data_IF_577941498648
#
_entry.id   IF_577941498648
#
_cell.length_a   1.000
_cell.length_b   1.000
_cell.length_c   1.000
_cell.angle_alpha   90.00
_cell.angle_beta   90.00
_cell.angle_gamma   90.00
#
_symmetry.space_group_name_H-M   'P 1'
#
loop_
_entity.id
_entity.type
_entity.pdbx_description
1 polymer ?
#
# COMPACT_ATOMS: atom_id res chain seq x y z
N UNK A 1 -2.98 19.95 59.13
CA UNK A 1 -4.17 20.32 58.13
C UNK A 1 -3.04 20.03 56.48
N UNK A 2 -2.60 18.99 55.91
CA UNK A 2 -1.81 18.80 54.66
C UNK A 2 -2.74 19.05 53.69
N UNK A 3 -2.63 19.82 52.62
CA UNK A 3 -3.33 20.47 51.63
C UNK A 3 -2.44 19.86 50.23
N UNK A 4 -2.95 18.36 50.01
CA UNK A 4 -2.53 17.96 48.70
C UNK A 4 -3.00 18.62 47.31
N UNK A 5 -2.65 19.44 47.38
CA UNK A 5 -2.91 20.09 45.50
C UNK A 5 -2.32 18.90 44.45
N UNK A 6 -3.34 17.87 43.83
CA UNK A 6 -2.97 17.35 42.82
C UNK A 6 -2.76 17.99 42.05
N UNK A 7 -1.85 18.10 41.15
CA UNK A 7 -1.27 18.55 39.67
C UNK A 7 -1.55 17.65 38.77
N UNK A 8 -2.82 18.03 38.17
CA UNK A 8 -3.08 17.22 36.93
C UNK A 8 -1.65 18.11 35.87
N UNK A 9 -1.06 16.67 35.40
CA UNK A 9 -0.29 17.14 34.75
C UNK A 9 -1.20 17.13 32.64
N UNK A 10 -1.46 18.91 32.85
CA UNK A 10 -1.77 18.84 31.12
C UNK A 10 -1.09 18.31 30.51
N UNK A 11 -1.37 17.08 29.74
CA UNK A 11 -0.74 16.46 28.20
C UNK A 11 -1.14 17.28 27.53
N UNK A 12 -0.42 18.53 26.92
CA UNK A 12 -0.26 19.32 25.78
C UNK A 12 0.09 18.02 24.67
N UNK A 13 -1.01 18.10 23.72
CA UNK A 13 -0.32 17.46 22.58
C UNK A 13 0.06 18.23 22.01
N UNK A 14 0.84 18.77 21.47
CA UNK A 14 1.87 19.31 20.75
C UNK A 14 1.12 19.39 19.54
N UNK A 15 1.02 20.33 18.52
CA UNK A 15 0.53 20.10 17.22
C UNK A 15 1.29 19.53 16.36
N UNK A 16 1.15 18.45 15.64
CA UNK A 16 1.95 17.76 14.27
C UNK A 16 1.92 19.36 13.13
N UNK A 17 3.68 18.89 13.78
CA UNK A 17 4.33 20.06 12.40
C UNK A 17 4.60 19.05 11.07
N UNK A 18 4.67 19.95 10.50
CA UNK A 18 5.37 19.33 9.35
C UNK A 18 6.96 19.65 9.35
N UNK A 19 7.83 18.82 8.48
CA UNK A 19 9.22 18.52 8.74
C UNK A 19 9.74 20.32 9.01
N UNK A 20 8.99 21.55 8.63
CA UNK A 20 9.42 22.42 8.24
C UNK A 20 8.61 23.39 9.55
N UNK A 21 8.12 22.58 10.64
CA UNK A 21 8.04 23.95 11.56
C UNK A 21 6.05 23.86 11.04
N UNK A 22 5.59 24.65 10.48
CA UNK A 22 4.33 24.34 10.06
C UNK A 22 3.26 22.95 10.16
N UNK A 23 2.18 23.43 10.61
CA UNK A 23 0.98 22.96 10.90
C UNK A 23 0.49 22.05 10.06
N UNK A 24 0.38 20.66 9.64
CA UNK A 24 0.36 19.73 8.62
C UNK A 24 -1.12 19.76 7.99
N UNK A 25 -1.37 20.48 6.84
CA UNK A 25 -2.80 20.85 6.13
C UNK A 25 -3.04 19.13 5.76
N UNK A 26 -4.42 19.13 6.24
CA UNK A 26 -5.38 18.44 5.23
C UNK A 26 -6.81 18.65 4.98
N UNK A 27 -6.91 18.41 3.80
CA UNK A 27 -7.38 18.74 2.88
C UNK A 27 -9.05 17.38 2.96
N UNK A 28 -10.07 18.13 3.03
CA UNK A 28 -11.46 17.17 3.29
C UNK A 28 -12.59 17.10 1.94
N UNK A 29 -12.84 16.06 1.22
CA UNK A 29 -13.74 16.44 0.81
C UNK A 29 -14.53 15.40 0.66
N UNK A 30 -15.73 15.46 0.15
CA UNK A 30 -17.12 14.48 0.33
C UNK A 30 -18.27 15.09 0.26
N UNK A 31 -19.29 14.39 -0.52
CA UNK A 31 -20.88 15.33 -0.45
C UNK A 31 -21.01 15.82 0.71
N UNK A 32 -21.71 15.32 1.69
CA UNK A 32 -22.22 15.53 3.08
C UNK A 32 -20.91 16.67 3.92
N UNK A 33 -21.91 17.76 3.63
CA UNK A 33 -20.99 19.00 4.25
C UNK A 33 -21.47 18.79 5.91
N UNK A 34 -21.98 18.09 6.92
CA UNK A 34 -22.31 17.89 7.78
C UNK A 34 -21.27 17.15 8.46
N UNK A 35 -20.71 15.80 7.49
CA UNK A 35 -19.73 15.08 8.02
C UNK A 35 -18.32 15.48 7.18
N UNK A 36 -18.39 16.21 6.36
CA UNK A 36 -16.92 17.13 6.23
C UNK A 36 -16.26 17.89 7.40
N UNK A 37 -17.65 18.93 8.05
CA UNK A 37 -16.96 19.41 9.54
C UNK A 37 -17.28 18.45 10.84
N UNK A 38 -17.64 17.25 10.98
CA UNK A 38 -17.56 16.72 11.92
C UNK A 38 -16.32 15.97 11.67
N UNK A 39 -15.44 15.78 10.20
CA UNK A 39 -14.01 14.76 9.95
C UNK A 39 -13.24 16.42 10.73
N UNK A 40 -13.59 17.43 10.29
CA UNK A 40 -13.09 18.56 10.89
C UNK A 40 -12.40 18.92 11.91
N UNK A 41 -13.53 18.71 12.67
CA UNK A 41 -13.82 19.06 14.36
C UNK A 41 -12.73 17.90 15.14
N UNK A 42 -12.74 16.42 14.31
CA UNK A 42 -12.15 15.90 14.73
C UNK A 42 -10.61 15.32 14.80
N UNK A 43 -10.27 16.29 13.69
CA UNK A 43 -8.92 16.15 13.09
C UNK A 43 -8.06 17.59 13.80
N UNK A 44 -9.01 18.63 13.52
CA UNK A 44 -8.83 19.95 14.85
C UNK A 44 -8.20 19.37 16.35
N UNK A 45 -9.88 18.48 17.37
CA UNK A 45 -8.95 18.30 17.77
C UNK A 45 -8.20 17.18 18.36
N UNK A 46 -7.21 16.17 16.97
CA UNK A 46 -6.11 15.78 17.27
C UNK A 46 -4.87 16.82 16.73
N UNK A 47 -5.05 18.19 16.86
CA UNK A 47 -4.30 19.39 16.25
C UNK A 47 -3.82 19.13 14.67
N UNK A 48 -4.22 18.70 14.05
CA UNK A 48 -4.44 18.68 12.80
C UNK A 48 -4.98 19.74 11.97
N UNK A 49 -4.40 20.68 11.57
CA UNK A 49 -5.58 21.58 10.49
C UNK A 49 -6.06 21.35 9.04
N UNK A 50 -7.14 21.77 9.20
CA UNK A 50 -8.00 20.75 8.32
C UNK A 50 -8.81 22.30 7.16
N UNK A 51 -9.06 21.76 6.06
CA UNK A 51 -9.19 22.21 4.70
C UNK A 51 -10.64 22.11 4.54
N UNK A 52 -11.24 22.73 4.32
CA UNK A 52 -13.03 21.99 3.62
C UNK A 52 -12.64 22.51 2.20
N UNK A 53 -12.79 21.28 1.14
CA UNK A 53 -12.38 20.87 0.12
C UNK A 53 -13.50 21.27 -0.99
N UNK A 54 -14.85 20.76 -0.18
CA UNK A 54 -16.09 20.85 -0.80
C UNK A 54 -16.99 19.02 -1.61
N UNK A 55 -17.28 19.32 -2.15
CA UNK A 55 -18.08 18.07 -2.62
C UNK A 55 -17.51 17.62 -3.59
N UNK A 56 -17.11 16.11 -4.08
CA UNK A 56 -16.44 15.53 -5.14
C UNK A 56 -16.19 16.17 -6.61
N UNK A 57 -17.58 16.51 -6.74
CA UNK A 57 -17.96 17.21 -8.05
C UNK A 57 -17.17 18.72 -8.14
N UNK A 58 -16.91 19.74 -7.36
CA UNK A 58 -15.55 20.69 -6.90
C UNK A 58 -14.41 19.82 -7.68
N UNK A 59 -13.51 19.13 -8.09
CA UNK A 59 -12.78 18.17 -8.02
C UNK A 59 -12.86 18.43 -10.07
N UNK A 60 -13.91 18.54 -10.57
CA UNK A 60 -14.11 18.71 -11.89
C UNK A 60 -14.06 20.45 -12.55
N UNK A 61 -14.60 21.02 -11.57
CA UNK A 61 -14.75 22.39 -12.09
C UNK A 61 -14.04 23.34 -12.28
N UNK A 62 -12.77 23.45 -12.03
CA UNK A 62 -11.21 24.14 -11.70
C UNK A 62 -10.19 23.26 -11.30
N UNK A 63 -8.76 23.75 -11.65
CA UNK A 63 -7.79 23.33 -11.24
C UNK A 63 -7.95 23.04 -9.57
N UNK A 64 -7.60 22.16 -9.43
CA UNK A 64 -7.54 21.03 -8.22
C UNK A 64 -6.41 22.31 -6.97
N UNK A 65 -6.59 23.50 -6.68
CA UNK A 65 -5.01 24.14 -5.92
C UNK A 65 -4.81 23.05 -4.75
N UNK A 66 -3.48 23.44 -3.98
CA UNK A 66 -2.44 22.84 -3.19
C UNK A 66 -4.16 22.32 -2.31
N UNK A 67 -4.00 20.79 -2.46
CA UNK A 67 -4.83 19.58 -1.35
C UNK A 67 -3.86 19.99 -0.12
N UNK A 68 -3.02 20.41 0.44
CA UNK A 68 -2.16 19.62 1.62
C UNK A 68 -1.45 18.62 1.71
N UNK A 69 -0.72 18.14 3.00
CA UNK A 69 0.18 16.92 2.87
C UNK A 69 -0.79 15.65 2.55
N UNK A 70 -2.35 15.91 3.18
CA UNK A 70 -3.46 14.94 3.40
C UNK A 70 -4.09 15.10 2.67
N UNK A 71 -5.06 14.18 2.31
CA UNK A 71 -6.63 14.32 1.27
C UNK A 71 -7.41 13.67 2.00
N UNK A 72 -8.23 13.26 2.45
CA UNK A 72 -9.43 13.09 3.40
C UNK A 72 -10.29 12.98 2.24
N UNK A 73 -11.17 12.01 1.58
CA UNK A 73 -12.20 11.88 0.86
C UNK A 73 -13.49 11.32 1.75
N UNK A 74 -14.63 11.60 1.31
CA UNK A 74 -15.53 10.64 1.88
C UNK A 74 -16.61 10.41 1.17
N UNK A 75 -16.83 9.20 0.62
CA UNK A 75 -17.42 8.75 -0.68
C UNK A 75 -18.24 7.34 -0.05
N UNK A 76 -18.82 7.23 1.05
CA UNK A 76 -19.75 6.28 1.33
C UNK A 76 -20.91 6.64 0.55
N UNK A 77 -21.28 5.26 -0.06
CA UNK A 77 -22.57 5.41 -1.11
C UNK A 77 -24.39 4.91 -0.42
N UNK A 78 -25.19 6.22 -0.69
CA UNK A 78 -26.15 5.93 0.04
C UNK A 78 -27.44 4.94 -0.92
N UNK A 79 -27.60 3.97 -0.72
CA UNK A 79 -28.58 3.40 -1.80
C UNK A 79 -28.02 2.27 -2.35
N UNK A 80 -28.53 1.45 -3.67
CA UNK A 80 -28.00 0.37 -4.00
C UNK A 80 -27.27 0.34 -5.44
N UNK A 81 -27.08 1.82 -5.91
CA UNK A 81 -27.40 2.41 -7.47
C UNK A 81 -25.43 2.69 -7.28
N UNK A 82 -24.63 1.85 -6.40
CA UNK A 82 -23.59 2.17 -6.54
C UNK A 82 -22.83 3.92 -6.71
N UNK A 83 -21.63 4.32 -7.00
CA UNK A 83 -21.09 5.44 -6.80
C UNK A 83 -21.62 6.18 -8.16
N UNK A 84 -22.33 7.50 -8.34
CA UNK A 84 -22.48 8.49 -9.35
C UNK A 84 -20.67 8.33 -10.29
N UNK A 85 -21.06 8.35 -11.49
CA UNK A 85 -20.30 8.68 -12.86
C UNK A 85 -19.46 10.35 -12.44
N UNK A 86 -20.16 11.09 -12.14
CA UNK A 86 -19.73 12.26 -11.72
C UNK A 86 -18.32 12.41 -10.46
N UNK A 87 -19.09 11.69 -9.89
CA UNK A 87 -18.29 11.44 -8.18
C UNK A 87 -17.01 10.69 -8.77
N UNK A 88 -17.08 9.52 -9.33
CA UNK A 88 -15.73 8.62 -10.09
C UNK A 88 -14.96 9.48 -10.60
N UNK A 89 -15.62 10.11 -11.63
CA UNK A 89 -14.99 11.25 -12.52
C UNK A 89 -13.77 12.02 -11.59
N UNK A 90 -14.48 12.60 -10.34
CA UNK A 90 -13.55 13.46 -9.60
C UNK A 90 -12.95 13.05 -8.94
N UNK A 91 -13.13 11.75 -8.62
CA UNK A 91 -12.24 10.38 -7.42
C UNK A 91 -11.16 10.57 -8.41
N UNK A 92 -11.57 9.97 -9.42
CA UNK A 92 -10.25 9.90 -10.73
C UNK A 92 -9.23 10.77 -10.85
N UNK A 93 -9.91 11.64 -10.91
CA UNK A 93 -9.13 13.07 -11.35
C UNK A 93 -8.29 14.03 -9.99
N UNK A 94 -8.54 13.14 -9.00
CA UNK A 94 -8.21 13.39 -7.13
C UNK A 94 -6.91 12.45 -7.38
N UNK A 95 -7.15 11.20 -7.95
CA UNK A 95 -6.37 10.31 -7.78
C UNK A 95 -4.65 10.75 -8.50
N UNK A 96 -4.88 10.90 -9.45
CA UNK A 96 -4.02 11.15 -10.94
C UNK A 96 -3.20 12.56 -10.57
N UNK A 97 -4.14 13.26 -9.67
CA UNK A 97 -3.69 14.98 -9.13
C UNK A 97 -2.55 14.41 -8.00
N UNK A 98 -2.96 13.22 -6.64
CA UNK A 98 -2.39 13.48 -5.54
C UNK A 98 -1.22 12.32 -6.42
N UNK A 99 -0.64 11.77 -6.93
CA UNK A 99 0.25 10.54 -7.41
C UNK A 99 1.04 11.17 -8.13
N UNK A 100 0.77 12.49 -8.31
CA UNK A 100 2.21 13.57 -9.33
C UNK A 100 2.27 14.88 -8.17
N UNK A 101 1.62 14.83 -7.06
CA UNK A 101 1.82 16.21 -5.92
C UNK A 101 2.58 15.39 -4.87
N UNK A 102 2.66 13.91 -4.37
CA UNK A 102 3.50 13.58 -3.32
C UNK A 102 2.26 13.69 -1.87
N UNK A 103 0.99 14.61 -1.61
CA UNK A 103 0.56 14.19 -0.76
C UNK A 103 -0.18 12.48 -0.64
N UNK A 104 -0.90 12.74 0.16
CA UNK A 104 -1.15 10.98 0.44
C UNK A 104 -2.78 11.30 0.42
N UNK A 105 -3.51 10.21 0.06
CA UNK A 105 -4.97 10.18 -0.33
C UNK A 105 -5.15 9.49 0.42
N UNK A 106 -6.15 9.29 1.47
CA UNK A 106 -7.02 8.62 2.61
C UNK A 106 -8.68 8.32 2.13
N UNK A 107 -9.61 7.79 1.86
CA UNK A 107 -10.57 7.86 0.95
C UNK A 107 -11.50 6.48 2.23
N UNK A 108 -12.44 7.21 2.64
CA UNK A 108 -13.47 6.54 3.60
C UNK A 108 -14.96 6.42 2.68
N UNK A 109 -15.38 5.17 2.82
CA UNK A 109 -15.81 4.30 1.55
C UNK A 109 -17.57 3.50 2.40
N UNK A 110 -18.04 2.76 1.95
CA UNK A 110 -18.75 1.91 2.61
C UNK A 110 -18.49 0.28 1.92
N UNK A 111 -18.73 -0.69 2.31
CA UNK A 111 -19.01 -2.23 1.35
C UNK A 111 -19.29 -1.99 0.14
N UNK A 112 -20.63 -1.02 0.26
CA UNK A 112 -21.57 -0.79 -1.63
C UNK A 112 -20.83 -0.22 -1.71
N UNK A 113 -20.09 0.76 -1.99
CA UNK A 113 -19.37 1.39 -2.51
C UNK A 113 -17.99 1.11 -3.28
N UNK A 114 -17.14 0.28 -2.38
CA UNK A 114 -16.10 -0.51 -2.06
C UNK A 114 -15.10 -1.20 -3.70
N UNK A 115 -16.18 -1.43 -4.26
CA UNK A 115 -15.47 -2.02 -5.88
C UNK A 115 -15.26 -0.98 -6.69
N UNK A 116 -16.21 0.37 -6.68
CA UNK A 116 -16.34 1.28 -7.41
C UNK A 116 -15.14 2.48 -7.03
N UNK A 117 -14.68 2.35 -5.61
CA UNK A 117 -13.56 3.49 -5.12
C UNK A 117 -12.79 2.65 -5.74
N UNK A 118 -12.27 0.93 -5.62
CA UNK A 118 -11.15 0.47 -5.70
C UNK A 118 -10.56 0.49 -7.03
N UNK A 119 -11.50 0.26 -8.06
CA UNK A 119 -11.58 0.54 -9.40
C UNK A 119 -11.05 1.37 -10.19
N UNK A 120 -11.64 3.00 -9.34
CA UNK A 120 -11.01 3.96 -9.67
C UNK A 120 -9.65 4.80 -9.78
N UNK A 121 -9.28 4.37 -8.19
CA UNK A 121 -8.25 4.66 -7.19
C UNK A 121 -6.85 3.76 -7.93
N UNK A 122 -6.11 3.56 -8.47
CA UNK A 122 -4.95 2.69 -8.97
C UNK A 122 -3.78 3.79 -9.55
N UNK A 123 -3.62 5.39 -9.30
CA UNK A 123 -2.31 5.80 -9.59
C UNK A 123 -1.50 5.99 -8.09
N UNK A 124 -2.26 6.45 -7.13
CA UNK A 124 -1.70 7.13 -5.77
C UNK A 124 -1.53 6.38 -4.63
N UNK A 125 -2.05 4.72 -4.59
CA UNK A 125 -1.86 4.29 -3.74
C UNK A 125 -2.70 4.61 -2.22
N UNK A 126 -4.16 4.98 -2.28
CA UNK A 126 -4.70 4.98 -1.11
C UNK A 126 -4.94 4.42 -0.04
N UNK A 127 -4.89 4.95 0.88
CA UNK A 127 -5.59 4.46 2.21
C UNK A 127 -7.07 4.49 2.25
N UNK A 128 -7.40 3.45 2.04
CA UNK A 128 -9.08 2.83 1.73
C UNK A 128 -9.52 2.38 3.48
N UNK A 129 -10.29 3.32 4.02
CA UNK A 129 -10.93 3.06 4.76
C UNK A 129 -12.15 2.45 5.08
N UNK A 130 -13.19 1.60 5.22
CA UNK A 130 -14.55 0.62 5.28
C UNK A 130 -15.10 1.33 6.29
N UNK A 131 -16.32 2.11 6.01
CA UNK A 131 -16.94 2.34 7.54
C UNK A 131 -16.87 2.56 8.69
N UNK A 132 -15.73 4.16 7.87
CA UNK A 132 -14.81 4.00 9.66
C UNK A 132 -15.38 4.52 10.72
N UNK A 133 -14.63 4.38 11.72
CA UNK A 133 -15.39 4.97 13.35
C UNK A 133 -14.26 6.58 12.55
N UNK A 134 -14.59 7.12 13.96
CA UNK A 134 -14.01 8.64 14.30
C UNK A 134 -12.89 8.52 14.28
N UNK A 135 -12.36 7.54 15.32
CA UNK A 135 -11.16 7.04 15.61
C UNK A 135 -10.29 6.48 14.89
N UNK A 136 -11.09 5.97 13.77
CA UNK A 136 -9.87 5.31 12.94
C UNK A 136 -9.68 6.39 11.47
N UNK A 137 -10.56 7.46 11.61
CA UNK A 137 -10.07 8.22 10.51
C UNK A 137 -8.85 9.18 11.10
N UNK A 138 -8.87 9.65 12.68
CA UNK A 138 -7.85 10.38 12.82
C UNK A 138 -6.32 9.65 13.14
N UNK A 139 -6.79 8.11 13.68
CA UNK A 139 -5.34 7.23 13.45
C UNK A 139 -4.66 7.34 12.05
N UNK A 140 -5.73 7.22 10.93
CA UNK A 140 -4.99 6.78 9.66
C UNK A 140 -4.31 8.06 9.13
N UNK A 141 -5.21 9.56 9.49
CA UNK A 141 -4.28 10.76 9.21
C UNK A 141 -3.22 10.93 9.82
N UNK A 142 -2.87 10.42 11.41
CA UNK A 142 -1.93 10.86 12.09
C UNK A 142 -0.84 9.63 10.99
N UNK A 143 -1.39 8.42 11.26
CA UNK A 143 0.07 7.50 10.81
C UNK A 143 0.28 7.69 9.15
N UNK A 144 -0.62 8.14 8.61
CA UNK A 144 -0.25 9.19 6.85
C UNK A 144 1.03 9.83 7.00
N UNK A 145 0.81 10.70 7.88
CA UNK A 145 1.46 11.97 8.32
C UNK A 145 3.10 11.57 8.80
N UNK A 146 2.72 10.79 9.98
CA UNK A 146 3.79 10.30 10.23
C UNK A 146 4.59 9.49 9.27
N UNK A 147 4.65 8.38 8.59
CA UNK A 147 5.12 8.43 7.62
C UNK A 147 5.86 9.09 6.14
N UNK A 148 4.65 10.42 5.79
CA UNK A 148 5.32 11.27 4.93
C UNK A 148 6.25 11.81 5.71
N UNK A 149 6.66 12.26 7.12
CA UNK A 149 7.84 13.08 8.16
C UNK A 149 8.81 11.81 7.72
N UNK A 150 8.40 10.93 7.99
CA UNK A 150 9.47 10.07 8.04
C UNK A 150 10.38 9.77 6.43
N UNK A 151 9.56 9.83 5.46
CA UNK A 151 10.22 9.58 4.13
C UNK A 151 11.26 10.86 3.77
N UNK A 152 10.33 12.30 3.91
CA UNK A 152 11.23 13.43 4.14
C UNK A 152 12.48 13.56 4.93
N UNK A 153 12.67 12.92 5.90
CA UNK A 153 13.51 12.80 6.74
C UNK A 153 14.30 12.07 6.05
N UNK A 154 14.21 10.89 5.48
CA UNK A 154 15.12 10.05 4.45
C UNK A 154 15.47 10.83 3.51
N UNK A 155 15.08 11.33 2.40
CA UNK A 155 15.16 12.02 1.45
C UNK A 155 16.30 13.09 1.59
N UNK A 156 16.30 14.11 2.92
CA UNK A 156 17.53 14.95 3.13
C UNK A 156 18.07 14.17 3.78
N UNK A 157 17.86 13.29 4.71
CA UNK A 157 19.60 12.59 5.02
C UNK A 157 19.85 11.73 3.59
N UNK A 158 19.68 11.80 2.38
CA UNK A 158 20.18 11.10 1.18
C UNK A 158 20.96 12.32 0.25
N UNK A 159 19.95 13.61 0.47
CA UNK A 159 20.67 14.55 0.06
C UNK A 159 21.75 15.30 0.69
N UNK A 160 21.56 15.16 1.99
CA UNK A 160 22.82 15.72 3.12
C UNK A 160 24.38 14.55 2.65
N UNK A 161 23.89 12.99 2.36
CA UNK A 161 24.73 12.37 2.39
C UNK A 161 25.27 12.29 0.69
N UNK A 162 25.12 12.70 -0.17
CA UNK A 162 25.13 13.18 -1.46
C UNK A 162 26.44 14.21 -1.52
N UNK A 163 25.77 15.19 -0.60
CA UNK A 163 26.56 16.98 -0.13
C UNK A 163 28.16 15.93 0.94
N UNK A 164 27.78 15.54 1.57
CA UNK A 164 28.92 15.01 1.91
C UNK A 164 29.57 14.26 1.48
N UNK A 165 29.44 13.09 0.40
CA UNK A 165 30.05 12.87 -0.54
C UNK A 165 30.79 13.52 -1.46
N UNK A 166 30.18 15.09 -2.00
CA UNK A 166 30.33 15.70 -2.78
C UNK A 166 31.79 17.00 -2.04
N UNK A 167 31.54 17.15 -0.46
CA UNK A 167 32.85 17.56 -0.48
C UNK A 167 33.58 16.80 -0.10
N UNK A 168 33.70 15.43 0.47
CA UNK A 168 34.53 14.65 0.50
C UNK A 168 35.79 14.41 -0.56
N UNK A 169 35.22 14.37 -1.69
CA UNK A 169 35.73 14.75 -3.29
C UNK A 169 36.22 15.73 -3.39
N UNK A 170 35.67 16.96 -3.24
CA UNK A 170 36.45 18.46 -3.20
C UNK A 170 37.71 18.31 -2.11
N UNK A 171 37.84 18.13 -1.19
CA UNK A 171 38.70 17.94 -0.34
C UNK A 171 39.59 16.85 -0.66
N UNK A 172 39.88 15.81 -1.00
CA UNK A 172 40.42 14.92 -1.72
C UNK A 172 41.18 15.75 -3.08
N UNK A 173 40.24 16.15 -3.92
CA UNK A 173 40.74 16.83 -5.05
C UNK A 173 42.05 17.77 -4.82
N UNK A 174 41.53 18.78 -3.52
CA UNK A 174 42.59 19.71 -2.87
C UNK A 174 43.23 19.01 -2.25
N UNK A 175 43.69 18.25 -1.63
CA UNK A 175 44.48 17.35 -1.45
C UNK A 175 45.53 16.68 -2.49
N UNK A 176 45.34 16.15 -2.98
CA UNK A 176 46.05 15.24 -4.64
C UNK A 176 46.10 16.88 -5.39
N UNK A 177 45.79 18.23 -5.36
CA UNK A 177 46.61 18.95 -5.96
C UNK A 177 47.35 19.59 -4.96
N UNK A 178 47.45 19.68 -3.67
CA UNK A 178 48.77 19.93 -2.69
C UNK A 178 49.63 19.02 -3.27
N UNK A 179 49.13 17.82 -3.28
CA UNK A 179 50.13 16.65 -3.21
C UNK A 179 51.34 16.64 -4.59
N UNK A 180 50.51 17.02 -5.66
CA UNK A 180 50.90 17.22 -6.72
C UNK A 180 52.14 18.55 -6.60
N UNK A 181 52.20 19.59 -5.82
CA UNK A 181 52.47 20.83 -5.51
C UNK A 181 53.88 20.56 -4.84
N UNK A 182 53.57 19.55 -3.89
CA UNK A 182 54.65 19.08 -3.32
C UNK A 182 55.82 17.78 -3.66
N UNK A 183 55.42 17.27 -4.82
CA UNK A 183 56.33 16.16 -5.35
C UNK A 183 56.78 16.38 -6.71
N UNK A 184 57.66 17.66 -6.83
CA UNK A 184 58.08 17.62 -8.38
C UNK A 184 59.66 17.38 -7.84
N UNK A 185 59.80 16.28 -7.61
CA UNK A 185 61.08 14.95 -7.36
C UNK A 185 60.58 13.54 -6.73
N UNK A 186 61.18 12.70 -7.56
CA UNK A 186 61.56 11.55 -7.03
C UNK A 186 60.71 10.73 -7.70
N UNK A 187 61.23 10.24 -8.80
CA UNK A 187 61.62 8.53 -9.04
C UNK A 187 60.50 7.38 -9.17
N UNK A 188 59.61 6.78 -9.87
CA UNK A 188 60.02 5.73 -10.62
C UNK A 188 59.17 4.27 -9.33
N UNK A 189 58.58 3.52 -10.06
CA UNK A 189 58.26 2.25 -9.30
C UNK A 189 56.96 1.64 -9.84
N UNK A 190 57.45 0.88 -10.91
CA UNK A 190 56.45 -0.28 -11.58
C UNK A 190 56.04 -1.29 -10.86
N UNK A 191 54.47 -1.65 -10.72
CA UNK A 191 54.70 -2.76 -10.44
C UNK A 191 52.87 -3.19 -10.97
N UNK A 192 52.92 -4.34 -11.98
CA UNK A 192 51.72 -4.89 -12.89
C UNK A 192 50.98 -5.37 -12.30
N UNK A 193 49.89 -5.78 -12.71
CA UNK A 193 48.96 -7.03 -12.64
C UNK A 193 48.19 -7.71 -11.56
N UNK A 194 47.04 -7.69 -11.90
CA UNK A 194 46.24 -9.20 -11.67
C UNK A 194 44.49 -8.66 -12.60
N UNK A 195 44.75 -9.20 -13.63
CA UNK A 195 43.32 -9.54 -14.18
C UNK A 195 42.47 -10.65 -13.47
N UNK A 196 41.10 -9.75 -12.79
CA UNK A 196 40.07 -11.03 -12.77
C UNK A 196 39.59 -11.26 -13.92
N UNK A 197 39.79 -12.65 -14.16
CA UNK A 197 39.02 -13.47 -15.39
C UNK A 197 37.45 -13.19 -15.00
N UNK A 198 36.63 -12.95 -15.45
CA UNK A 198 35.02 -13.34 -15.43
C UNK A 198 34.97 -14.65 -15.92
N UNK A 199 34.34 -15.59 -15.50
CA UNK A 199 34.13 -16.87 -15.49
C UNK A 199 32.44 -17.01 -16.74
N UNK A 200 32.79 -16.82 -17.84
CA UNK A 200 31.56 -17.20 -18.59
C UNK A 200 31.32 -18.99 -18.24
N UNK A 201 29.89 -18.23 -17.98
CA UNK A 201 29.13 -20.09 -17.58
C UNK A 201 28.53 -20.10 -18.90
N UNK A 202 28.65 -20.95 -20.43
CA UNK A 202 28.16 -21.20 -20.74
C UNK A 202 26.85 -22.20 -20.17
N UNK A 203 25.70 -21.69 -21.19
CA UNK A 203 24.65 -22.17 -20.79
C UNK A 203 24.32 -23.73 -22.27
N UNK A 204 24.66 -24.64 -20.90
CA UNK A 204 24.62 -26.62 -22.10
C UNK A 204 23.33 -26.68 -22.37
N UNK A 205 22.11 -26.24 -23.40
CA UNK A 205 21.38 -26.40 -24.40
C UNK A 205 21.35 -28.14 -24.09
N UNK A 206 20.58 -28.64 -22.85
CA UNK A 206 19.72 -29.98 -22.59
C UNK A 206 18.50 -29.80 -23.47
N UNK A 207 18.15 -30.21 -24.66
CA UNK A 207 16.88 -30.33 -25.17
C UNK A 207 16.12 -31.69 -24.78
N UNK A 208 14.73 -31.49 -23.94
CA UNK A 208 13.97 -32.66 -23.45
C UNK A 208 13.40 -32.51 -22.67
N UNK A 209 11.91 -32.57 -22.60
CA UNK A 209 11.08 -32.26 -21.73
C UNK A 209 10.94 -31.40 -21.13
N UNK A 210 10.13 -29.75 -20.85
CA UNK A 210 9.96 -29.43 -20.12
C UNK A 210 8.68 -29.65 -19.29
N UNK A 211 8.95 -30.12 -17.70
CA UNK A 211 8.35 -31.19 -17.25
C UNK A 211 6.67 -30.10 -17.19
N UNK A 212 5.44 -30.68 -17.23
CA UNK A 212 4.52 -30.29 -17.44
C UNK A 212 4.57 -29.29 -16.32
N UNK A 213 4.14 -27.88 -16.30
CA UNK A 213 3.87 -27.55 -15.06
C UNK A 213 2.80 -28.02 -14.20
N UNK A 214 2.86 -27.90 -13.12
CA UNK A 214 1.83 -29.11 -12.33
C UNK A 214 0.54 -27.94 -12.44
N UNK A 215 -0.65 -28.40 -12.29
CA UNK A 215 -2.10 -28.05 -12.58
C UNK A 215 -2.21 -27.76 -11.61
N UNK A 216 -2.85 -26.35 -11.18
CA UNK A 216 -3.91 -26.17 -10.36
C UNK A 216 -4.74 -27.51 -9.54
N UNK A 217 -4.86 -27.34 -8.22
CA UNK A 217 -6.36 -28.02 -7.95
C UNK A 217 -7.59 -28.27 -8.58
N UNK A 218 -7.73 -29.47 -8.28
CA UNK A 218 -9.81 -29.08 -8.68
C UNK A 218 -10.42 -28.28 -7.51
N UNK A 219 -11.06 -27.53 -8.31
CA UNK A 219 -11.69 -26.39 -7.64
C UNK A 219 -12.36 -26.74 -6.03
N UNK A 220 -13.39 -27.98 -6.03
CA UNK A 220 -14.03 -28.46 -4.98
C UNK A 220 -13.33 -28.95 -4.02
N UNK A 221 -12.01 -29.40 -4.63
CA UNK A 221 -10.55 -29.38 -3.36
C UNK A 221 -10.75 -28.17 -2.65
N UNK A 222 -10.46 -27.28 -3.42
CA UNK A 222 -9.27 -26.21 -2.75
C UNK A 222 -11.35 -25.70 -1.64
N UNK A 223 -12.12 -25.47 -2.76
CA UNK A 223 -13.85 -25.38 -1.81
C UNK A 223 -13.81 -26.27 -0.45
N UNK A 224 -13.26 -27.42 -0.49
CA UNK A 224 -13.30 -28.11 0.63
C UNK A 224 -12.45 -27.76 2.16
N UNK A 225 -11.45 -27.10 1.23
CA UNK A 225 -10.16 -26.87 2.76
C UNK A 225 -10.57 -25.74 2.77
N UNK A 226 -11.09 -24.67 1.97
CA UNK A 226 -11.76 -23.04 2.73
C UNK A 226 -13.02 -23.61 3.79
N UNK A 227 -13.65 -24.56 3.12
CA UNK A 227 -14.97 -25.02 3.97
C UNK A 227 -14.42 -25.68 5.72
N UNK A 228 -13.41 -26.58 5.39
CA UNK A 228 -12.73 -26.86 6.66
C UNK A 228 -11.93 -26.01 7.52
N UNK A 229 -11.56 -25.17 7.15
CA UNK A 229 -10.65 -24.06 7.74
C UNK A 229 -12.05 -23.09 8.77
N UNK A 230 -12.90 -22.49 7.44
CA UNK A 230 -14.04 -22.06 8.16
C UNK A 230 -14.67 -22.97 9.52
N UNK A 231 -15.06 -23.87 9.12
CA UNK A 231 -15.77 -24.78 10.38
C UNK A 231 -15.34 -24.63 11.61
N UNK A 232 -14.06 -24.12 11.72
CA UNK A 232 -13.31 -23.95 12.73
C UNK A 232 -13.66 -23.08 14.14
N UNK A 233 -14.11 -21.94 13.10
CA UNK A 233 -14.95 -20.36 13.95
C UNK A 233 -16.31 -21.04 14.50
N UNK A 234 -16.47 -22.07 14.49
CA UNK A 234 -17.37 -22.83 15.33
C UNK A 234 -17.49 -23.04 16.84
N UNK A 235 -16.09 -23.74 16.80
CA UNK A 235 -15.34 -24.72 18.02
C UNK A 235 -14.82 -22.90 19.10
N UNK A 236 -13.81 -22.48 18.14
CA UNK A 236 -13.01 -21.47 18.40
C UNK A 236 -12.90 -19.80 18.27
N UNK A 237 -12.73 -19.22 18.71
CA UNK A 237 -12.25 -17.48 18.55
C UNK A 237 -12.52 -17.44 17.21
N UNK A 238 -12.68 -16.84 16.23
CA UNK A 238 -12.58 -16.40 14.87
C UNK A 238 -11.31 -15.37 14.51
N UNK A 239 -10.82 -14.64 15.44
CA UNK A 239 -9.48 -14.05 15.88
C UNK A 239 -8.25 -14.73 16.02
N UNK A 240 -8.37 -15.60 16.56
CA UNK A 240 -7.36 -16.90 16.47
C UNK A 240 -6.95 -17.50 15.16
N UNK A 241 -7.20 -17.55 14.51
CA UNK A 241 -7.22 -18.21 12.89
C UNK A 241 -7.27 -17.33 11.84
N UNK A 242 -7.17 -15.97 12.04
CA UNK A 242 -6.95 -14.55 10.58
C UNK A 242 -5.92 -14.65 9.64
N UNK A 243 -5.79 -15.55 9.10
CA UNK A 243 -5.09 -15.76 7.72
C UNK A 243 -5.28 -14.84 6.04
N UNK A 244 -5.33 -14.03 6.58
CA UNK A 244 -6.02 -13.09 4.98
C UNK A 244 -5.20 -13.28 4.04
N UNK A 245 -4.30 -13.52 4.01
CA UNK A 245 -3.56 -13.38 2.33
C UNK A 245 -3.94 -14.96 2.21
N UNK A 246 -3.94 -15.94 2.98
CA UNK A 246 -3.83 -17.34 2.76
C UNK A 246 -5.46 -17.63 2.24
N UNK A 247 -6.17 -17.03 2.83
CA UNK A 247 -7.73 -17.19 2.67
C UNK A 247 -7.90 -16.58 1.15
N UNK A 248 -7.34 -15.31 0.77
CA UNK A 248 -7.67 -14.54 -0.41
C UNK A 248 -6.97 -15.57 -1.13
N UNK A 249 -6.00 -16.28 -1.25
CA UNK A 249 -5.02 -17.21 -2.25
C UNK A 249 -5.90 -18.29 -2.38
N UNK A 250 -6.45 -19.01 -1.46
CA UNK A 250 -7.58 -19.92 -1.55
C UNK A 250 -8.69 -19.56 -2.44
N UNK A 251 -9.37 -18.79 -1.97
CA UNK A 251 -10.81 -18.23 -2.99
C UNK A 251 -10.26 -17.91 -4.34
N UNK A 252 -9.27 -17.03 -4.44
CA UNK A 252 -8.93 -16.97 -5.82
C UNK A 252 -8.70 -17.89 -6.56
N UNK A 253 -7.80 -19.41 -6.14
CA UNK A 253 -7.42 -20.65 -6.69
C UNK A 253 -8.95 -21.07 -7.17
N UNK A 254 -9.47 -20.97 -5.86
CA UNK A 254 -11.07 -22.42 -6.41
C UNK A 254 -11.31 -20.82 -7.54
N UNK A 255 -11.69 -19.75 -7.72
CA UNK A 255 -12.49 -18.87 -8.27
C UNK A 255 -11.74 -19.47 -9.90
N UNK A 256 -10.43 -19.54 -9.86
CA UNK A 256 -9.57 -19.30 -11.57
C UNK A 256 -10.08 -20.22 -11.78
N UNK A 257 -10.36 -21.70 -11.18
CA UNK A 257 -10.55 -22.87 -11.88
C UNK A 257 -12.05 -23.24 -12.13
N UNK A 258 -13.02 -22.11 -11.65
CA UNK A 258 -14.14 -22.85 -11.68
C UNK A 258 -14.59 -21.19 -12.69
N UNK A 259 -13.52 -20.25 -13.46
CA UNK A 259 -13.91 -19.82 -14.34
C UNK A 259 -14.58 -18.52 -13.97
N UNK A 260 -15.15 -18.45 -12.62
CA UNK A 260 -15.24 -17.60 -12.07
C UNK A 260 -14.54 -15.72 -11.87
N UNK A 261 -14.95 -14.67 -12.06
CA UNK A 261 -14.68 -12.87 -11.87
C UNK A 261 -14.88 -13.08 -9.90
N UNK A 262 -13.74 -12.59 -9.52
CA UNK A 262 -13.90 -12.23 -7.76
C UNK A 262 -14.10 -10.85 -7.89
N UNK A 263 -14.92 -9.95 -7.19
CA UNK A 263 -14.77 -9.02 -6.86
C UNK A 263 -13.90 -8.38 -5.82
N UNK A 264 -13.57 -7.39 -5.78
CA UNK A 264 -12.89 -6.81 -4.24
C UNK A 264 -13.22 -7.06 -2.97
N UNK A 265 -15.08 -6.96 -3.06
CA UNK A 265 -15.90 -6.95 -2.09
C UNK A 265 -16.08 -8.25 -1.48
N UNK A 266 -16.06 -9.00 -2.70
CA UNK A 266 -16.44 -10.94 -2.70
C UNK A 266 -14.82 -11.58 -1.79
N UNK A 267 -13.74 -10.87 -1.95
CA UNK A 267 -12.40 -11.16 -1.79
C UNK A 267 -12.37 -10.42 -0.39
N UNK A 268 -12.45 -9.40 0.08
CA UNK A 268 -12.63 -8.72 1.40
C UNK A 268 -13.45 -9.40 2.81
N UNK A 269 -14.18 -10.10 1.99
CA UNK A 269 -15.02 -10.86 2.53
C UNK A 269 -14.71 -12.55 3.14
N UNK A 270 -14.44 -13.09 1.70
CA UNK A 270 -13.23 -14.18 1.84
C UNK A 270 -12.19 -14.23 3.03
N UNK A 271 -11.71 -13.55 2.75
CA UNK A 271 -10.40 -12.43 3.95
C UNK A 271 -10.53 -12.92 5.14
N UNK A 272 -11.96 -13.02 5.69
CA UNK A 272 -12.31 -13.59 7.53
C UNK A 272 -12.02 -12.38 8.43
N UNK A 273 -11.34 -11.39 7.87
CA UNK A 273 -11.09 -10.36 8.70
C UNK A 273 -11.73 -8.66 8.59
N UNK A 274 -11.91 -7.79 9.24
CA UNK A 274 -12.32 -6.51 9.42
C UNK A 274 -11.71 -5.79 7.33
N UNK A 275 -12.80 -5.20 6.89
CA UNK A 275 -12.49 -4.84 5.25
C UNK A 275 -11.43 -4.44 4.96
N UNK A 276 -10.85 -3.24 5.75
CA UNK A 276 -9.84 -2.42 5.79
C UNK A 276 -8.56 -3.25 6.09
N UNK A 277 -8.92 -4.09 6.63
CA UNK A 277 -7.31 -5.18 7.06
C UNK A 277 -7.59 -5.97 5.84
N UNK A 278 -8.33 -6.66 5.99
CA UNK A 278 -8.76 -6.80 4.05
C UNK A 278 -7.60 -6.04 3.10
N UNK A 279 -8.39 -5.08 3.23
CA UNK A 279 -7.94 -4.46 1.41
C UNK A 279 -6.44 -3.75 1.76
N UNK A 280 -5.79 -3.53 3.20
CA UNK A 280 -4.01 -3.35 3.01
C UNK A 280 -3.66 -4.93 3.08
N UNK A 281 -4.25 -6.03 3.16
CA UNK A 281 -3.43 -7.31 2.20
C UNK A 281 -3.34 -7.22 1.41
N UNK A 282 -4.67 -7.18 0.53
CA UNK A 282 -5.34 -7.23 -0.95
C UNK A 282 -3.91 -6.09 -1.88
N UNK A 283 -4.23 -4.69 -1.29
CA UNK A 283 -2.94 -4.14 -1.54
C UNK A 283 -1.43 -4.73 -2.28
N UNK A 284 -0.97 -5.06 -0.69
CA UNK A 284 0.45 -5.72 -0.42
C UNK A 284 0.75 -6.95 -1.49
N UNK A 285 -0.41 -7.38 -1.50
CA UNK A 285 -0.04 -9.01 -2.71
C UNK A 285 -0.28 -7.88 -3.95
N UNK A 286 -0.96 -7.12 -4.31
CA UNK A 286 -0.61 -6.16 -5.60
C UNK A 286 0.37 -5.78 -5.79
N UNK A 287 0.84 -4.98 -4.52
CA UNK A 287 2.58 -4.34 -5.01
C UNK A 287 3.34 -5.39 -5.16
N UNK A 288 2.93 -6.98 -4.46
CA UNK A 288 3.92 -7.83 -4.32
C UNK A 288 4.33 -9.04 -5.81
N UNK A 289 3.03 -8.46 -6.51
CA UNK A 289 2.57 -9.24 -7.82
C UNK A 289 1.91 -10.54 -8.17
N UNK A 290 1.86 -10.63 -6.46
CA UNK A 290 0.66 -11.75 -6.52
C UNK A 290 -0.45 -11.78 -6.97
N UNK A 291 -1.42 -10.86 -7.02
CA UNK A 291 -2.41 -10.74 -7.56
C UNK A 291 -2.41 -9.40 -8.95
N UNK A 292 -3.39 -9.72 -9.53
CA UNK A 292 -3.61 -8.66 -10.34
C UNK A 292 -4.53 -8.13 -10.25
N UNK A 293 -4.89 -6.66 -11.18
CA UNK A 293 -6.51 -6.31 -11.04
C UNK A 293 -6.55 -6.09 -12.79
N UNK A 294 -7.90 -7.06 -13.06
CA UNK A 294 -8.50 -7.23 -14.15
C UNK A 294 -9.66 -6.50 -14.53
N UNK A 295 -9.54 -4.80 -15.38
CA UNK A 295 -10.80 -4.02 -15.25
C UNK A 295 -12.52 -5.11 -15.80
N UNK A 296 -13.28 -4.86 -15.64
CA UNK A 296 -14.59 -5.43 -16.45
C UNK A 296 -14.60 -5.07 -17.69
N UNK A 297 -14.74 -5.89 -18.49
CA UNK A 297 -14.82 -5.14 -19.98
C UNK A 297 -16.06 -4.88 -20.16
N UNK A 298 -17.37 -4.99 -19.60
CA UNK A 298 -19.08 -4.01 -19.54
C UNK A 298 -18.65 -3.30 -18.59
N UNK A 299 -18.30 -3.08 -17.49
CA UNK A 299 -18.51 -2.09 -16.60
C UNK A 299 -16.86 -1.41 -16.07
N UNK A 300 -16.30 -0.13 -16.97
CA UNK A 300 -15.13 0.22 -16.57
C UNK A 300 -14.79 0.32 -15.12
N UNK A 301 -15.88 0.62 -14.26
CA UNK A 301 -15.87 1.20 -13.64
C UNK A 301 -16.15 -0.28 -12.02
N UNK A 302 -15.54 -1.10 -12.94
CA UNK A 302 -15.47 -2.12 -11.56
C UNK A 302 -14.27 -3.06 -12.20
N UNK A 303 -13.10 -3.62 -11.13
CA UNK A 303 -12.09 -4.19 -11.02
C UNK A 303 -12.09 -5.30 -10.56
N UNK A 304 -11.86 -6.40 -10.91
CA UNK A 304 -11.98 -8.03 -10.46
C UNK A 304 -10.51 -8.03 -10.07
N UNK A 305 -9.81 -8.92 -8.96
CA UNK A 305 -8.84 -9.64 -9.12
C UNK A 305 -8.67 -10.63 -9.37
N UNK A 306 -7.42 -11.10 -9.55
CA UNK A 306 -7.30 -12.69 -10.09
C UNK A 306 -5.87 -12.82 -9.54
N UNK A 307 -5.68 -13.84 -9.74
CA UNK A 307 -3.67 -14.47 -9.32
C UNK A 307 -2.98 -14.01 -10.97
N UNK A 308 -1.91 -13.91 -10.28
CA UNK A 308 -0.95 -13.71 -11.33
C UNK A 308 -0.23 -15.18 -11.83
N UNK A 309 0.20 -14.76 -12.51
CA UNK A 309 1.08 -16.04 -13.13
C UNK A 309 2.19 -16.77 -12.51
N UNK A 310 2.98 -15.94 -11.32
CA UNK A 310 3.52 -16.14 -10.83
C UNK A 310 2.49 -16.65 -9.17
N UNK A 311 1.45 -16.88 -9.08
CA UNK A 311 1.11 -17.32 -8.06
C UNK A 311 0.22 -18.53 -8.26
N UNK A 312 -0.21 -18.27 -9.32
CA UNK A 312 -0.81 -19.52 -10.28
C UNK A 312 0.49 -20.98 -10.66
N UNK A 313 1.43 -20.58 -10.91
CA UNK A 313 2.57 -21.64 -10.63
C UNK A 313 2.52 -21.77 -9.26
N UNK A 314 3.17 -20.37 -8.27
CA UNK A 314 3.38 -21.14 -6.76
C UNK A 314 2.45 -21.98 -6.29
N UNK A 315 1.02 -21.35 -6.51
CA UNK A 315 -0.15 -22.37 -5.58
C UNK A 315 -0.10 -23.84 -6.64
N UNK A 316 0.14 -23.62 -7.66
CA UNK A 316 0.11 -25.47 -8.54
C UNK A 316 1.16 -25.78 -7.95
N UNK A 317 2.86 -25.56 -7.84
CA UNK A 317 3.45 -26.16 -6.86
C UNK A 317 3.19 -26.57 -5.25
N UNK A 318 2.50 -25.77 -4.74
CA UNK A 318 2.31 -25.66 -3.96
C UNK A 318 1.07 -26.93 -3.48
N UNK A 319 0.27 -27.37 -4.12
CA UNK A 319 -0.55 -28.31 -3.51
C UNK A 319 0.15 -29.66 -4.46
N UNK A 320 1.28 -29.28 -5.72
CA UNK A 320 1.86 -30.47 -6.28
C UNK A 320 2.51 -31.12 -4.63
N UNK A 321 3.22 -30.48 -4.13
CA UNK A 321 4.12 -31.09 -3.03
C UNK A 321 3.34 -31.24 -1.70
N UNK A 322 1.91 -31.58 -1.56
CA UNK A 322 1.18 -31.90 -0.96
C UNK A 322 0.70 -33.40 -1.11
N UNK A 323 0.55 -33.52 -2.74
CA UNK A 323 0.01 -34.77 -2.87
C UNK A 323 1.32 -35.65 -3.27
N UNK A 324 2.61 -35.51 -3.33
CA UNK A 324 3.81 -36.50 -3.08
C UNK A 324 3.41 -36.98 -1.59
N UNK A 325 3.43 -37.95 -1.15
CA UNK A 325 3.25 -38.72 0.17
C UNK A 325 4.55 -38.73 0.86
N UNK A 326 5.09 -38.50 1.90
CA UNK A 326 6.16 -38.78 2.57
C UNK A 326 6.42 -39.90 2.79
N UNK A 327 7.13 -40.89 1.42
CA UNK A 327 7.43 -42.23 1.29
C UNK A 327 9.44 -41.80 0.84
N UNK A 328 9.75 -41.34 1.97
CA UNK A 328 11.50 -41.73 2.31
C UNK A 328 11.45 -40.95 3.61
N UNK A 329 11.04 -41.59 4.68
CA UNK A 329 12.11 -42.17 5.41
C UNK A 329 12.19 -43.31 6.16
N UNK A 330 12.70 -44.39 5.39
CA UNK A 330 13.15 -45.51 6.36
C UNK A 330 14.22 -45.56 6.27
#
# INVERSE_FOLDING_TARGET
MLNHASAAEDFAYGCADDGAGLPARVAIFGEHEGLRRQIAADLGGAGFQSIDGGGLRALLEGPIALLGDVVVVDCAVTGSRGMDAMMLAGLARLDMRIARSGAKLIVGTNLEGLDDVFAVLDQSNPQILVSPSRAERVIAVGRVMGEAGAARLREMAEEDRVALLRLSQQVEAIAHSLDRIGHTAGERGAFSGLGHETARLESAAASGFAPARPALPDPQVVRQIIANRQARTRFFDPALFGDPAWDMLLDLTAAHGEGVQVSVTSLCIAAGVPATTALRWLTQMVESGIFVRVPDPADRRRAFIALSDKAIAAMSGYFASLRTPVLQAA
#
